data_IF_964367030126
#
_entry.id   IF_964367030126
#
_cell.length_a   1.000
_cell.length_b   1.000
_cell.length_c   1.000
_cell.angle_alpha   90.00
_cell.angle_beta   90.00
_cell.angle_gamma   90.00
#
_symmetry.space_group_name_H-M   'P 1'
#
loop_
_entity.id
_entity.type
_entity.pdbx_description
1 polymer ?
#
# COMPACT_ATOMS: atom_id res chain seq x y z
N UNK A 1 -40.32 -11.05 -8.32
CA UNK A 1 -39.67 -10.01 -9.03
C UNK A 1 -38.30 -10.38 -8.04
N UNK A 2 -37.02 -10.90 -8.12
CA UNK A 2 -35.63 -11.00 -7.30
C UNK A 2 -35.36 -9.64 -6.94
N UNK A 3 -35.03 -9.17 -5.77
CA UNK A 3 -34.52 -8.03 -5.94
C UNK A 3 -33.14 -8.46 -5.66
N UNK A 4 -32.35 -8.19 -6.58
CA UNK A 4 -31.09 -8.75 -6.16
C UNK A 4 -30.27 -7.32 -5.04
N UNK A 5 -30.11 -7.89 -3.76
CA UNK A 5 -29.73 -7.37 -3.10
C UNK A 5 -27.92 -6.74 -3.74
N UNK A 6 -27.60 -5.56 -3.51
CA UNK A 6 -26.16 -5.15 -3.69
C UNK A 6 -25.64 -5.25 -2.23
N UNK A 7 -24.70 -6.14 -2.63
CA UNK A 7 -23.48 -6.15 -1.35
C UNK A 7 -22.72 -5.10 -0.84
N UNK A 8 -22.40 -5.19 0.08
CA UNK A 8 -22.01 -4.24 1.15
C UNK A 8 -21.00 -3.87 0.64
N UNK A 9 -20.80 -2.23 0.81
CA UNK A 9 -19.61 -1.91 -0.02
C UNK A 9 -18.03 -2.11 0.96
N UNK A 10 -16.85 -2.12 0.18
CA UNK A 10 -15.94 -1.84 1.27
C UNK A 10 -15.32 -0.63 1.48
N UNK A 11 -14.70 -0.80 2.46
CA UNK A 11 -14.25 0.50 3.29
C UNK A 11 -13.97 1.77 2.57
N UNK A 12 -12.73 1.09 1.22
CA UNK A 12 -12.92 2.19 -0.11
C UNK A 12 -13.54 2.58 -0.96
N UNK A 13 -14.86 1.69 -0.59
CA UNK A 13 -15.97 1.67 -1.85
C UNK A 13 -17.07 2.97 -1.38
N UNK A 14 -17.28 2.57 0.20
CA UNK A 14 -17.98 3.62 1.03
C UNK A 14 -17.08 5.05 1.04
N UNK A 15 -15.82 5.21 1.52
CA UNK A 15 -15.04 6.36 1.24
C UNK A 15 -15.73 7.23 -0.12
N UNK A 16 -15.34 6.11 -1.15
CA UNK A 16 -15.02 6.96 -2.38
C UNK A 16 -16.82 7.24 -2.74
N UNK A 17 -17.60 6.98 -2.36
CA UNK A 17 -19.36 7.05 -1.90
C UNK A 17 -19.57 8.21 -1.60
N UNK A 18 -19.33 8.66 -0.24
CA UNK A 18 -19.09 10.16 0.97
C UNK A 18 -18.38 10.82 -0.12
N UNK A 19 -17.72 10.92 -1.09
CA UNK A 19 -17.18 12.43 -1.58
C UNK A 19 -18.28 12.82 -2.54
N UNK A 20 -18.37 13.89 -2.50
CA UNK A 20 -18.83 15.17 -3.73
C UNK A 20 -18.73 14.61 -5.03
N UNK A 21 -19.50 14.58 -6.49
CA UNK A 21 -18.90 15.05 -7.39
C UNK A 21 -17.66 16.03 -8.02
N UNK A 22 -17.66 17.11 -7.49
CA UNK A 22 -16.49 17.61 -7.31
C UNK A 22 -15.00 17.46 -6.97
N UNK A 23 -15.12 16.52 -5.88
CA UNK A 23 -13.88 15.80 -5.53
C UNK A 23 -13.67 14.99 -5.90
N UNK A 24 -14.53 13.89 -6.77
CA UNK A 24 -14.11 13.18 -7.24
C UNK A 24 -13.31 13.65 -8.66
N UNK A 25 -14.31 14.22 -9.16
CA UNK A 25 -13.75 14.90 -10.66
C UNK A 25 -12.64 16.17 -11.22
N UNK A 26 -12.14 16.21 -9.60
CA UNK A 26 -11.45 17.67 -9.44
C UNK A 26 -9.86 16.80 -10.17
N UNK A 27 -8.63 17.76 -10.84
CA UNK A 27 -7.50 17.24 -11.08
C UNK A 27 -6.77 17.80 -10.18
N UNK A 28 -6.20 17.13 -9.55
CA UNK A 28 -4.78 17.03 -8.60
C UNK A 28 -3.06 17.04 -9.41
N UNK A 29 -3.06 18.14 -8.78
CA UNK A 29 -1.53 17.74 -8.91
C UNK A 29 -0.25 16.66 -8.41
N UNK A 30 0.07 15.59 -9.00
CA UNK A 30 1.13 14.58 -8.78
C UNK A 30 2.29 15.09 -8.00
N UNK A 31 2.70 16.63 -7.81
CA UNK A 31 4.05 17.18 -7.14
C UNK A 31 3.34 17.32 -5.53
N UNK A 32 2.27 16.86 -5.23
CA UNK A 32 1.74 16.85 -3.67
C UNK A 32 2.69 15.58 -2.96
N UNK A 33 2.76 14.45 -3.41
CA UNK A 33 3.24 13.27 -3.61
C UNK A 33 5.03 13.62 -3.19
N UNK A 34 5.35 13.63 -1.93
CA UNK A 34 6.75 13.80 -1.11
C UNK A 34 7.27 12.25 -1.64
N UNK A 35 6.64 11.08 -1.46
CA UNK A 35 7.40 10.25 -1.08
C UNK A 35 6.52 9.05 -1.60
N UNK A 36 7.22 7.45 -0.93
CA UNK A 36 6.53 6.32 -1.39
C UNK A 36 6.92 5.44 -0.46
N UNK A 37 5.60 4.57 -0.01
CA UNK A 37 5.95 3.96 0.90
C UNK A 37 5.43 2.25 0.12
N UNK A 38 5.97 1.28 -0.05
CA UNK A 38 5.69 0.22 -0.59
C UNK A 38 5.99 -0.90 0.92
N UNK A 39 4.77 -1.37 0.99
CA UNK A 39 4.79 -2.84 2.26
C UNK A 39 4.69 -3.88 1.30
N UNK A 40 5.60 -4.48 1.95
CA UNK A 40 5.82 -6.34 1.57
C UNK A 40 5.06 -7.03 2.62
N UNK A 41 4.49 -7.84 2.56
CA UNK A 41 3.32 -8.72 3.03
C UNK A 41 4.28 -10.31 3.16
N UNK A 42 3.64 -10.57 4.44
CA UNK A 42 4.27 -12.44 4.31
C UNK A 42 3.59 -12.94 5.33
N UNK A 43 3.72 -14.52 5.18
CA UNK A 43 3.42 -15.22 6.44
C UNK A 43 4.66 -15.41 7.46
N UNK A 44 5.16 -15.26 7.82
CA UNK A 44 5.97 -15.48 8.77
C UNK A 44 5.86 -17.26 9.29
N UNK A 45 5.17 -17.95 8.78
CA UNK A 45 4.91 -19.12 9.24
C UNK A 45 5.88 -19.82 7.53
N UNK A 46 5.62 -18.83 6.12
CA UNK A 46 5.28 -19.73 4.92
C UNK A 46 6.14 -19.13 4.17
N UNK A 47 6.13 -17.67 4.44
CA UNK A 47 7.33 -16.67 3.34
C UNK A 47 7.80 -16.00 4.21
N UNK A 48 8.54 -16.01 5.23
CA UNK A 48 9.46 -15.19 5.47
C UNK A 48 10.53 -15.00 4.69
N UNK A 49 10.74 -16.75 4.26
CA UNK A 49 12.46 -16.62 3.69
C UNK A 49 12.00 -15.96 2.24
N UNK A 50 10.95 -15.90 1.64
CA UNK A 50 10.98 -15.41 0.34
C UNK A 50 10.73 -13.76 0.80
N UNK A 51 10.39 -12.74 1.71
CA UNK A 51 10.43 -11.55 2.16
C UNK A 51 11.70 -11.33 2.40
N UNK A 52 12.57 -12.08 3.49
CA UNK A 52 13.70 -12.11 3.54
C UNK A 52 14.66 -12.08 2.08
N UNK A 53 14.76 -12.76 1.21
CA UNK A 53 15.57 -12.63 -0.33
C UNK A 53 15.00 -11.45 -0.95
N UNK A 54 13.67 -10.88 -0.80
CA UNK A 54 13.95 -10.04 -1.41
C UNK A 54 14.20 -8.35 -0.79
N UNK A 55 14.46 -8.79 0.67
CA UNK A 55 14.99 -7.54 1.06
C UNK A 55 16.33 -7.17 0.96
N UNK A 56 16.92 -8.65 0.89
CA UNK A 56 18.84 -8.29 0.66
C UNK A 56 18.80 -7.95 -0.71
N UNK A 57 18.13 -8.26 -1.66
CA UNK A 57 18.17 -7.77 -3.10
C UNK A 57 17.75 -6.42 -3.36
N UNK A 58 17.10 -5.80 -2.48
CA UNK A 58 16.55 -4.36 -2.78
C UNK A 58 17.58 -3.86 -2.41
N UNK A 59 18.04 -4.37 -0.55
CA UNK A 59 19.15 -3.51 0.00
C UNK A 59 20.36 -3.63 -1.05
N UNK A 60 20.76 -4.78 -1.82
CA UNK A 60 22.04 -4.47 -2.53
C UNK A 60 21.66 -3.81 -4.23
N UNK A 61 20.88 -3.77 -4.61
CA UNK A 61 20.67 -3.28 -6.17
C UNK A 61 19.95 -1.83 -5.46
N UNK A 62 19.35 -1.25 -4.74
CA UNK A 62 19.06 0.04 -4.60
C UNK A 62 20.02 0.66 -3.55
N UNK A 63 21.00 0.78 -3.29
CA UNK A 63 21.18 1.23 -1.54
C UNK A 63 20.66 2.38 -1.33
N UNK A 64 20.02 3.78 -2.07
CA UNK A 64 19.53 4.87 -1.62
C UNK A 64 18.08 5.01 -1.11
N UNK A 65 17.49 3.19 -0.99
CA UNK A 65 16.19 2.98 -0.48
C UNK A 65 16.06 2.98 0.79
N UNK A 66 15.25 3.61 1.82
CA UNK A 66 15.22 3.13 2.94
C UNK A 66 14.48 1.58 3.39
N UNK A 67 14.87 1.08 4.43
CA UNK A 67 13.89 -0.55 4.64
C UNK A 67 13.98 0.25 6.39
N UNK A 68 12.52 0.15 6.39
CA UNK A 68 11.58 -0.12 7.83
C UNK A 68 12.20 -1.79 8.43
N UNK A 69 11.87 -1.96 9.55
CA UNK A 69 12.19 -2.89 10.44
C UNK A 69 11.29 -3.95 10.18
N UNK A 70 11.25 -5.07 10.21
CA UNK A 70 10.45 -5.91 10.05
C UNK A 70 9.37 -6.42 11.40
N UNK A 71 8.31 -6.52 10.93
CA UNK A 71 6.89 -6.48 11.87
C UNK A 71 6.37 -7.95 11.40
N UNK A 72 6.24 -8.24 12.59
CA UNK A 72 5.89 -10.26 12.02
C UNK A 72 4.66 -10.13 13.06
N UNK A 73 3.99 -8.92 13.44
CA UNK A 73 2.77 -9.24 14.01
C UNK A 73 1.78 -7.81 13.45
N UNK A 74 1.06 -8.19 13.11
CA UNK A 74 0.07 -6.83 12.29
C UNK A 74 -0.12 -5.64 12.87
N UNK A 75 0.40 -4.62 12.28
CA UNK A 75 0.79 -3.06 12.82
C UNK A 75 -0.10 -2.06 12.20
N UNK A 76 -0.61 -0.95 12.77
CA UNK A 76 -1.57 0.14 11.94
C UNK A 76 -2.57 -0.38 10.83
N UNK A 77 -2.74 0.07 9.48
CA UNK A 77 -3.63 -0.62 8.93
C UNK A 77 -3.50 -2.21 8.19
N UNK A 78 -2.17 -2.57 9.02
CA UNK A 78 -1.58 -3.55 8.40
C UNK A 78 -2.33 -4.83 8.61
N UNK A 79 -2.97 -5.80 7.87
CA UNK A 79 -3.72 -6.76 8.43
C UNK A 79 -2.99 -8.37 8.67
N UNK A 80 -1.30 -7.83 7.76
CA UNK A 80 -0.58 -9.04 7.97
C UNK A 80 0.75 -8.61 8.48
N UNK A 81 1.46 -9.68 8.75
CA UNK A 81 3.39 -8.86 8.66
C UNK A 81 4.03 -8.47 7.65
N UNK A 82 4.72 -7.66 7.96
CA UNK A 82 5.16 -6.67 6.47
C UNK A 82 6.25 -6.21 7.57
N UNK A 83 7.51 -5.46 6.16
CA UNK A 83 8.25 -4.47 6.13
C UNK A 83 8.04 -3.34 5.15
N UNK A 84 8.36 -1.92 5.59
CA UNK A 84 7.99 -0.73 4.74
C UNK A 84 9.58 -0.79 4.10
N UNK A 85 8.84 -0.09 2.83
CA UNK A 85 10.41 0.23 1.68
C UNK A 85 9.83 1.74 1.52
N UNK A 86 10.72 2.90 2.29
CA UNK A 86 10.84 4.11 1.75
C UNK A 86 11.51 4.53 0.37
N UNK A 87 10.78 5.15 -0.47
CA UNK A 87 11.29 5.65 -1.50
C UNK A 87 10.85 7.20 -2.40
N UNK A 88 11.81 8.15 -2.65
CA UNK A 88 11.76 9.38 -3.59
C UNK A 88 10.73 9.44 -4.91
N UNK A 89 10.25 10.14 -5.06
CA UNK A 89 9.44 10.57 -6.69
C UNK A 89 9.98 9.66 -7.98
N UNK A 90 11.58 10.27 -7.90
CA UNK A 90 12.57 9.86 -8.52
C UNK A 90 12.58 8.21 -8.80
N UNK A 91 12.49 7.51 -8.21
CA UNK A 91 12.85 6.42 -7.99
C UNK A 91 11.97 5.13 -8.08
N UNK A 92 10.67 6.40 -8.04
CA UNK A 92 9.56 5.23 -8.68
C UNK A 92 9.79 4.72 -9.45
N UNK A 93 9.90 4.57 -10.81
CA UNK A 93 9.89 4.31 -12.20
C UNK A 93 11.08 2.94 -12.02
N UNK A 94 11.64 3.01 -11.24
CA UNK A 94 13.02 1.93 -11.12
C UNK A 94 12.84 0.80 -10.17
N UNK A 95 12.08 0.96 -9.25
CA UNK A 95 11.84 0.62 -7.99
C UNK A 95 11.00 -0.19 -8.33
N UNK A 96 9.70 -0.04 -9.10
CA UNK A 96 8.20 -0.79 -9.47
C UNK A 96 8.27 -1.72 -10.50
N UNK A 97 9.48 -1.11 -11.54
CA UNK A 97 9.77 -2.05 -12.24
C UNK A 97 9.95 -3.62 -11.93
N UNK A 98 11.10 -3.43 -10.74
CA UNK A 98 11.46 -4.42 -10.98
C UNK A 98 11.27 -4.93 -9.54
N UNK A 99 9.94 -4.42 -8.53
CA UNK A 99 9.30 -5.09 -7.83
C UNK A 99 8.24 -6.03 -8.74
N UNK A 100 7.63 -5.71 -9.57
CA UNK A 100 6.50 -6.07 -10.98
C UNK A 100 7.18 -7.79 -10.87
N UNK A 101 9.05 -7.94 -11.47
CA UNK A 101 9.15 -9.27 -11.92
C UNK A 101 9.85 -9.75 -10.91
N UNK A 102 10.47 -8.90 -9.61
CA UNK A 102 10.86 -9.77 -8.78
C UNK A 102 10.29 -10.00 -7.41
N UNK A 103 9.19 -9.68 -6.73
CA UNK A 103 8.40 -9.40 -5.85
C UNK A 103 8.02 -10.91 -5.12
N UNK A 104 8.54 -12.16 -5.59
CA UNK A 104 8.80 -13.60 -4.76
C UNK A 104 7.24 -13.83 -4.55
N UNK A 105 6.07 -13.87 -5.56
CA UNK A 105 4.52 -14.28 -5.14
C UNK A 105 4.06 -13.49 -3.99
N UNK A 106 4.34 -12.75 -3.37
CA UNK A 106 4.48 -12.01 -2.22
C UNK A 106 3.40 -10.66 -2.77
N UNK A 107 2.34 -10.51 -1.86
CA UNK A 107 1.72 -9.01 -1.80
C UNK A 107 2.97 -7.90 -1.35
N UNK A 108 2.21 -6.77 -2.45
CA UNK A 108 3.07 -5.24 -2.14
C UNK A 108 2.08 -4.28 -1.87
N UNK A 109 1.44 -3.41 -0.96
CA UNK A 109 0.94 -2.50 -1.18
C UNK A 109 1.54 -1.06 -1.29
N UNK A 110 1.48 -0.52 -2.76
CA UNK A 110 2.68 0.90 -2.78
C UNK A 110 1.89 2.12 -2.19
N UNK A 111 1.65 3.07 -2.12
CA UNK A 111 0.97 4.27 -1.69
C UNK A 111 2.13 5.71 -1.32
N UNK A 112 1.43 6.44 -2.29
CA UNK A 112 2.43 7.89 -1.96
C UNK A 112 2.03 8.30 -0.82
N UNK A 113 3.16 9.64 -0.32
CA UNK A 113 2.37 10.46 1.07
C UNK A 113 2.55 11.64 0.74
N UNK A 114 1.04 12.00 0.52
CA UNK A 114 0.39 13.27 0.42
C UNK A 114 -0.23 13.99 1.75
N UNK A 115 0.14 13.70 2.87
CA UNK A 115 0.06 14.15 4.13
C UNK A 115 -1.43 13.69 4.45
N UNK A 116 -2.00 12.95 3.73
CA UNK A 116 -3.61 12.43 4.27
C UNK A 116 -3.57 10.81 4.24
N UNK A 117 -3.02 10.08 6.14
CA UNK A 117 -3.06 8.83 5.80
C UNK A 117 -3.86 8.06 4.90
N UNK A 118 -5.06 8.54 5.48
CA UNK A 118 -6.24 7.54 5.31
C UNK A 118 -6.46 7.51 3.65
N UNK A 119 -5.70 8.86 3.07
CA UNK A 119 -6.59 8.64 1.50
C UNK A 119 -5.56 7.96 0.76
N UNK A 120 -4.05 8.16 1.46
CA UNK A 120 -2.97 7.64 0.67
C UNK A 120 -3.01 6.04 0.64
N UNK A 121 -3.67 5.54 1.58
CA UNK A 121 -4.10 4.64 1.44
C UNK A 121 -5.24 3.76 1.14
N UNK A 122 -6.46 5.05 1.41
CA UNK A 122 -7.61 4.16 0.79
C UNK A 122 -7.68 4.09 -0.86
N UNK A 123 -7.50 5.41 -1.16
CA UNK A 123 -7.89 5.97 -2.73
C UNK A 123 -6.42 6.40 -3.99
N UNK A 124 -5.48 6.18 -2.88
CA UNK A 124 -4.28 6.54 -3.67
C UNK A 124 -3.34 4.83 -4.01
N UNK A 125 -4.14 3.90 -3.51
CA UNK A 125 -3.31 2.40 -3.25
C UNK A 125 -3.13 1.85 -4.39
N UNK A 126 -1.59 1.26 -4.91
CA UNK A 126 -2.02 0.49 -5.77
C UNK A 126 -1.18 -0.98 -5.39
N UNK A 127 -1.80 -2.03 -5.58
CA UNK A 127 -1.31 -3.44 -5.20
C UNK A 127 -0.81 -4.23 -6.51
N UNK A 128 0.21 -4.89 -5.32
CA UNK A 128 1.17 -5.95 -6.61
C UNK A 128 0.73 -6.85 -6.10
N UNK A 129 -0.03 -8.37 -6.72
CA UNK A 129 -0.61 -9.44 -6.47
C UNK A 129 -2.32 -9.28 -6.14
N UNK A 130 -2.14 -9.76 -4.14
CA UNK A 130 -3.53 -9.86 -4.19
C UNK A 130 -4.08 -7.85 -2.97
N UNK A 131 -5.58 -7.76 -3.42
CA UNK A 131 -5.51 -6.39 -2.39
C UNK A 131 -6.00 -7.55 -1.40
N UNK A 132 -5.50 -6.36 -0.15
CA UNK A 132 -5.88 -6.96 1.32
C UNK A 132 -7.06 -5.83 1.65
N UNK A 133 -7.52 -6.61 2.72
CA UNK A 133 -8.44 -5.87 3.72
C UNK A 133 -7.90 -4.98 4.80
N UNK A 134 -7.69 -3.78 4.45
CA UNK A 134 -7.02 -2.85 5.62
C UNK A 134 -7.63 -2.05 6.52
N UNK A 135 -7.13 -2.20 7.90
CA UNK A 135 -7.69 -1.32 8.77
C UNK A 135 -7.54 -0.02 9.02
N UNK A 136 -8.85 0.46 7.89
CA UNK A 136 -8.25 1.94 7.80
C UNK A 136 -9.21 2.87 8.69
N UNK A 137 -10.10 1.89 9.45
CA UNK A 137 -10.49 2.72 10.87
C UNK A 137 -9.12 3.25 11.43
N UNK A 138 -8.11 2.74 11.99
CA UNK A 138 -6.96 3.15 12.64
C UNK A 138 -6.51 4.51 12.00
N UNK A 139 -6.98 4.81 10.43
CA UNK A 139 -6.12 6.07 9.81
C UNK A 139 -7.21 7.24 10.42
N UNK A 140 -8.53 6.84 10.19
CA UNK A 140 -9.74 7.90 10.73
C UNK A 140 -9.71 8.55 12.05
N UNK A 141 -9.26 8.14 13.07
CA UNK A 141 -9.63 8.67 14.72
C UNK A 141 -8.12 9.44 14.57
N UNK A 142 -7.58 10.02 13.48
CA UNK A 142 -6.70 11.70 13.73
C UNK A 142 -7.49 12.65 13.21
N UNK A 143 -8.21 13.66 14.14
CA UNK A 143 -8.48 15.14 14.31
C UNK A 143 -7.39 15.47 14.09
#
# INVERSE_FOLDING_TARGET
MLRTETPPLSAREAMLEHRTSSERTAVQDPGQITAYHAHVYYDPATSRGEAAFLRRRIAELFPDIRLGRWHDQPVGPHPDAMYQILFRPDQFGVILLWLLLNRCGLTILVHPETGDDYKDHAEHALWLGAILSLRLDVLTGRT
#
